data_IF_726528831164
#
_entry.id   IF_726528831164
#
_cell.length_a   1.000
_cell.length_b   1.000
_cell.length_c   1.000
_cell.angle_alpha   90.00
_cell.angle_beta   90.00
_cell.angle_gamma   90.00
#
_symmetry.space_group_name_H-M   'P 1'
#
loop_
_entity.id
_entity.type
_entity.pdbx_description
1 polymer ?
#
# COMPACT_ATOMS: atom_id res chain seq x y z
N UNK A 1 6.92 12.32 -22.52
CA UNK A 1 7.61 11.84 -21.26
C UNK A 1 8.76 10.92 -22.01
N UNK A 2 9.71 10.46 -21.31
CA UNK A 2 10.79 9.96 -21.10
C UNK A 2 10.21 8.22 -22.43
N UNK A 3 11.05 8.26 -23.41
CA UNK A 3 11.21 6.56 -23.79
C UNK A 3 11.06 5.55 -22.54
N UNK A 4 12.05 5.99 -21.81
CA UNK A 4 12.16 4.86 -21.17
C UNK A 4 11.06 4.51 -19.71
N UNK A 5 9.81 5.71 -19.59
CA UNK A 5 8.94 5.85 -19.06
C UNK A 5 7.44 5.19 -19.46
N UNK A 6 7.65 5.47 -20.67
CA UNK A 6 6.70 4.85 -21.58
C UNK A 6 6.78 3.53 -21.44
N UNK A 7 8.19 2.98 -21.87
CA UNK A 7 8.00 1.34 -21.71
C UNK A 7 7.66 0.61 -20.52
N UNK A 8 8.06 0.96 -19.21
CA UNK A 8 7.75 0.62 -18.53
C UNK A 8 5.90 0.89 -17.97
N UNK A 9 5.66 1.80 -18.54
CA UNK A 9 3.65 1.94 -18.68
C UNK A 9 3.17 0.95 -19.56
N UNK A 10 3.67 0.78 -20.90
CA UNK A 10 3.47 -0.27 -21.77
C UNK A 10 3.89 -1.50 -20.94
N UNK A 11 4.75 -2.01 -20.42
CA UNK A 11 4.98 -3.48 -19.91
C UNK A 11 3.75 -3.69 -18.57
N UNK A 12 3.99 -2.69 -17.63
CA UNK A 12 2.65 -2.60 -16.85
C UNK A 12 1.09 -3.30 -17.15
N UNK A 13 1.11 -2.64 -18.27
CA UNK A 13 0.02 -2.78 -18.72
C UNK A 13 -0.42 -4.32 -19.44
N UNK A 14 0.74 -4.37 -19.88
CA UNK A 14 0.14 -6.41 -20.76
C UNK A 14 0.49 -7.16 -19.37
N UNK A 15 1.29 -6.52 -18.12
CA UNK A 15 1.14 -7.45 -17.08
C UNK A 15 -0.07 -7.61 -16.06
N UNK A 16 -0.93 -6.83 -16.03
CA UNK A 16 -2.38 -6.10 -15.69
C UNK A 16 -3.19 -7.14 -15.95
N UNK A 17 -3.08 -7.36 -17.57
CA UNK A 17 -3.87 -7.82 -18.08
C UNK A 17 -3.53 -9.44 -18.66
N UNK A 18 -2.70 -9.98 -18.26
CA UNK A 18 -2.45 -11.28 -17.88
C UNK A 18 -3.17 -11.83 -17.42
N UNK A 19 -3.90 -12.84 -17.73
CA UNK A 19 -5.03 -13.94 -17.28
C UNK A 19 -4.32 -14.92 -16.27
N UNK A 20 -4.18 -14.57 -14.70
CA UNK A 20 -3.42 -15.22 -14.13
C UNK A 20 -4.79 -15.22 -12.57
N UNK A 21 -5.67 -15.62 -13.12
CA UNK A 21 -6.63 -15.70 -12.30
C UNK A 21 -7.09 -14.54 -11.63
N UNK A 22 -6.94 -12.88 -11.91
CA UNK A 22 -7.14 -11.88 -11.71
C UNK A 22 -6.63 -11.52 -10.60
N UNK A 23 -5.33 -12.43 -9.90
CA UNK A 23 -4.96 -11.94 -8.53
C UNK A 23 -4.64 -10.28 -8.74
N UNK A 24 -4.64 -10.32 -7.37
CA UNK A 24 -4.91 -8.60 -6.95
C UNK A 24 -3.56 -8.38 -6.68
N UNK A 25 -3.59 -6.98 -6.90
CA UNK A 25 -2.12 -6.51 -6.70
C UNK A 25 -2.16 -5.87 -5.86
N UNK A 26 -0.95 -5.64 -5.08
CA UNK A 26 -0.61 -5.05 -3.56
C UNK A 26 0.33 -4.08 -3.98
N UNK A 27 0.26 -2.78 -3.30
CA UNK A 27 1.05 -1.98 -3.59
C UNK A 27 1.26 -1.33 -2.11
N UNK A 28 2.43 -1.18 -1.48
CA UNK A 28 2.79 -1.01 0.11
C UNK A 28 2.77 0.86 0.08
N UNK A 29 2.17 1.27 0.29
CA UNK A 29 2.06 2.54 0.08
C UNK A 29 2.54 3.71 1.40
N UNK A 30 3.51 4.15 1.48
CA UNK A 30 4.39 5.11 2.21
C UNK A 30 4.19 6.78 2.13
N UNK A 31 3.58 7.21 1.45
CA UNK A 31 3.88 8.45 0.94
C UNK A 31 5.08 8.73 0.28
N UNK A 32 5.96 8.41 0.48
CA UNK A 32 7.31 8.46 -0.03
C UNK A 32 7.43 8.58 -1.69
N UNK A 33 8.52 9.27 -2.03
CA UNK A 33 9.03 9.40 -3.04
C UNK A 33 8.93 7.97 -4.50
N UNK A 34 9.27 6.62 -3.82
CA UNK A 34 9.43 5.87 -4.14
C UNK A 34 7.76 5.01 -4.59
N UNK A 35 7.37 5.02 -3.34
CA UNK A 35 5.37 4.34 -3.32
C UNK A 35 4.65 5.16 -4.04
N UNK A 36 5.32 6.18 -4.41
CA UNK A 36 4.43 7.27 -5.29
C UNK A 36 4.67 7.27 -6.59
N UNK A 37 5.46 7.15 -6.88
CA UNK A 37 6.29 6.84 -8.01
C UNK A 37 5.57 5.64 -8.54
N UNK A 38 5.72 4.23 -8.13
CA UNK A 38 5.15 3.40 -8.04
C UNK A 38 4.03 3.33 -8.63
N UNK A 39 3.13 3.31 -7.40
CA UNK A 39 1.92 4.22 -7.81
C UNK A 39 1.40 4.92 -8.98
N UNK A 40 1.70 5.89 -9.51
CA UNK A 40 1.42 7.01 -10.68
C UNK A 40 2.16 5.63 -11.55
N UNK A 41 2.90 4.72 -11.79
CA UNK A 41 3.03 4.22 -12.87
C UNK A 41 1.99 3.02 -13.46
N UNK A 42 1.76 2.44 -12.40
CA UNK A 42 0.50 1.69 -12.26
C UNK A 42 -0.60 2.27 -12.70
N UNK A 43 -1.12 3.52 -12.09
CA UNK A 43 -1.89 3.87 -12.41
C UNK A 43 -2.30 4.99 -13.69
N UNK A 44 -1.21 5.26 -14.58
CA UNK A 44 -1.18 5.64 -16.04
C UNK A 44 -1.33 4.46 -16.73
N UNK A 45 -0.55 3.22 -16.08
CA UNK A 45 -0.58 1.91 -17.12
C UNK A 45 -2.09 1.52 -17.39
N UNK A 46 -2.44 1.59 -15.99
CA UNK A 46 -4.33 1.27 -15.71
C UNK A 46 -5.36 1.97 -16.35
N UNK A 47 -4.82 3.28 -16.39
CA UNK A 47 -5.60 4.35 -16.62
C UNK A 47 -6.22 4.15 -18.68
N UNK A 48 -4.83 3.93 -19.37
CA UNK A 48 -4.89 3.11 -20.64
C UNK A 48 -5.23 1.76 -20.85
N UNK A 49 -6.30 1.22 -20.07
CA UNK A 49 -6.88 -0.02 -20.31
C UNK A 49 -8.35 0.35 -20.37
N UNK A 50 -9.10 -0.02 -21.15
CA UNK A 50 -10.74 0.08 -21.36
C UNK A 50 -11.42 -0.23 -20.28
N UNK A 51 -12.37 0.66 -19.63
CA UNK A 51 -12.97 0.45 -18.64
C UNK A 51 -13.63 -1.56 -18.34
N UNK A 52 -14.03 -1.76 -19.54
CA UNK A 52 -14.33 -3.07 -19.50
C UNK A 52 -13.27 -3.99 -18.94
N UNK A 53 -12.01 -4.07 -19.07
CA UNK A 53 -11.14 -4.78 -19.00
C UNK A 53 -10.61 -4.89 -17.43
N UNK A 54 -10.86 -2.93 -16.64
CA UNK A 54 -9.80 -3.14 -15.77
C UNK A 54 -10.83 -3.89 -14.56
N UNK A 55 -10.48 -5.55 -14.61
CA UNK A 55 -10.94 -6.30 -13.53
C UNK A 55 -10.19 -7.07 -12.51
N UNK A 56 -9.03 -6.27 -12.76
CA UNK A 56 -7.30 -7.06 -11.68
C UNK A 56 -7.92 -5.80 -10.50
N UNK A 57 -8.41 -5.85 -9.18
CA UNK A 57 -8.17 -5.38 -8.24
C UNK A 57 -6.96 -4.83 -7.60
N UNK A 58 -6.26 -3.98 -7.53
CA UNK A 58 -5.35 -2.52 -6.79
C UNK A 58 -5.51 -2.99 -5.34
N UNK A 59 -4.94 -3.07 -4.58
CA UNK A 59 -4.74 -2.87 -3.22
C UNK A 59 -3.72 -1.65 -2.78
N UNK A 60 -4.14 -0.43 -2.82
CA UNK A 60 -2.92 0.33 -2.33
C UNK A 60 -3.00 0.35 -0.85
N UNK A 61 -1.79 0.11 0.32
CA UNK A 61 -1.97 -0.82 1.46
C UNK A 61 -1.30 0.11 1.84
N UNK A 62 -1.36 1.45 2.99
CA UNK A 62 -1.03 1.81 4.18
C UNK A 62 -0.86 1.03 5.44
N UNK A 63 0.52 0.84 5.74
CA UNK A 63 0.72 0.37 7.30
C UNK A 63 1.18 1.73 8.43
N UNK A 64 -0.24 2.16 9.60
CA UNK A 64 0.43 2.79 10.00
C UNK A 64 0.48 2.70 11.23
N UNK A 65 2.28 2.89 11.67
CA UNK A 65 2.64 2.38 12.93
C UNK A 65 2.58 3.03 14.09
N UNK A 66 1.67 4.10 14.20
CA UNK A 66 1.18 4.68 15.19
C UNK A 66 2.74 5.29 15.96
N UNK A 67 3.74 5.68 15.16
CA UNK A 67 5.02 6.30 16.11
C UNK A 67 5.10 7.49 14.97
N UNK A 68 4.81 7.61 13.80
CA UNK A 68 5.15 8.42 12.86
C UNK A 68 4.61 10.27 13.84
N UNK A 69 5.50 10.99 13.38
CA UNK A 69 4.49 12.30 13.71
C UNK A 69 3.46 12.81 12.93
N UNK A 70 2.54 13.18 13.71
CA UNK A 70 1.16 13.59 13.43
C UNK A 70 1.28 14.22 12.37
N UNK A 71 2.06 15.47 11.85
CA UNK A 71 2.04 16.31 11.06
C UNK A 71 2.31 14.96 9.55
N UNK A 72 3.38 14.25 9.67
CA UNK A 72 3.17 13.87 8.36
C UNK A 72 2.21 12.34 8.52
N UNK A 73 1.91 11.95 9.91
CA UNK A 73 0.63 10.97 9.60
C UNK A 73 -0.83 11.80 9.11
N UNK A 74 -1.24 12.59 9.04
CA UNK A 74 -2.11 13.60 8.90
C UNK A 74 -2.17 13.81 7.22
N UNK A 75 -0.76 14.52 6.95
CA UNK A 75 -0.47 14.25 5.25
C UNK A 75 -0.55 12.94 4.77
N UNK A 76 -0.06 12.15 4.91
CA UNK A 76 -0.48 10.86 4.37
C UNK A 76 -1.66 10.31 4.63
N UNK A 77 -2.75 10.77 5.30
CA UNK A 77 -3.98 10.34 5.23
C UNK A 77 -4.75 11.47 4.04
N UNK A 78 -4.57 12.44 4.07
CA UNK A 78 -4.89 13.41 3.38
C UNK A 78 -4.60 12.59 1.81
N UNK A 79 -3.47 12.40 1.57
CA UNK A 79 -2.61 11.45 0.49
C UNK A 79 -3.90 10.41 -0.13
N UNK A 80 -3.92 9.46 1.05
CA UNK A 80 -4.83 7.87 0.68
C UNK A 80 -6.35 8.82 0.64
N UNK A 81 -6.73 9.24 1.32
CA UNK A 81 -7.99 9.77 0.63
C UNK A 81 -8.23 10.58 -0.88
N UNK A 82 -6.72 11.53 -1.23
CA UNK A 82 -7.14 11.80 -2.72
C UNK A 82 -7.17 10.67 -3.52
N UNK A 83 -6.13 9.73 -3.21
CA UNK A 83 -6.18 8.70 -4.10
C UNK A 83 -7.49 7.55 -4.16
N UNK A 84 -8.55 7.64 -2.98
CA UNK A 84 -9.87 7.53 -2.92
C UNK A 84 -10.32 8.16 -3.85
N UNK A 85 -10.53 9.39 -3.78
CA UNK A 85 -11.84 10.24 -4.59
C UNK A 85 -10.84 10.00 -6.01
N UNK A 86 -10.27 9.76 -6.26
CA UNK A 86 -9.53 10.32 -7.89
C UNK A 86 -10.11 8.40 -8.30
N UNK A 87 -9.92 7.70 -7.39
CA UNK A 87 -10.21 5.99 -7.89
C UNK A 87 -11.42 5.96 -8.44
N UNK A 88 -12.47 6.49 -7.32
CA UNK A 88 -13.88 6.26 -7.68
C UNK A 88 -14.51 7.56 -8.72
N UNK A 89 -14.04 8.73 -8.97
CA UNK A 89 -14.29 9.72 -10.20
C UNK A 89 -14.10 8.85 -11.09
N UNK A 90 -12.32 8.30 -11.29
CA UNK A 90 -12.16 7.80 -12.97
C UNK A 90 -12.63 6.49 -12.81
N UNK A 91 -13.19 5.12 -12.23
CA UNK A 91 -13.91 4.34 -12.27
C UNK A 91 -12.07 3.10 -12.25
N UNK A 92 -11.27 3.63 -11.55
CA UNK A 92 -10.23 2.81 -11.14
C UNK A 92 -10.74 2.09 -10.40
N UNK A 93 -10.14 0.32 -10.46
CA UNK A 93 -9.66 -0.82 -9.52
C UNK A 93 -8.85 -0.61 -8.72
N UNK A 94 -9.21 0.58 -7.94
CA UNK A 94 -7.80 0.57 -6.86
C UNK A 94 -8.71 0.74 -5.66
N UNK A 95 -8.49 -0.55 -4.72
CA UNK A 95 -9.15 0.00 -2.81
C UNK A 95 -7.76 0.58 -2.36
N UNK A 96 -7.98 1.78 -1.74
CA UNK A 96 -6.80 1.96 -0.20
C UNK A 96 -7.44 1.63 0.76
N UNK A 97 -6.75 1.27 2.06
CA UNK A 97 -6.55 0.68 3.00
C UNK A 97 -5.02 1.19 4.05
N UNK A 98 -5.83 1.58 5.51
CA UNK A 98 -4.83 1.38 6.07
C UNK A 98 -4.96 0.29 7.42
N UNK A 99 -3.60 -0.04 7.69
CA UNK A 99 -3.40 -1.27 8.75
C UNK A 99 -2.57 -0.59 9.32
N UNK A 100 -3.23 -1.04 10.82
CA UNK A 100 -2.80 -0.78 11.72
C UNK A 100 -1.84 -1.62 13.02
N UNK A 101 -1.04 -1.92 13.78
CA UNK A 101 -0.83 -2.91 14.79
C UNK A 101 -1.68 -3.43 15.50
N UNK A 102 -1.75 -4.76 16.58
CA UNK A 102 -3.00 -4.92 17.54
C UNK A 102 -2.63 -4.20 18.71
N UNK A 103 -2.66 -3.68 19.61
CA UNK A 103 -2.78 -3.11 20.90
C UNK A 103 -1.43 -3.78 21.27
N UNK A 104 -1.37 -5.39 21.33
CA UNK A 104 0.09 -5.64 22.22
C UNK A 104 0.98 -5.75 21.10
N UNK A 105 1.24 -4.98 19.96
CA UNK A 105 2.31 -4.96 19.42
C UNK A 105 2.70 -3.68 19.00
N UNK A 106 1.81 -3.08 19.63
CA UNK A 106 2.23 -1.49 19.55
C UNK A 106 3.73 -1.00 20.06
N UNK A 107 4.15 0.27 19.73
CA UNK A 107 5.57 0.32 20.63
C UNK A 107 5.47 0.43 21.60
N UNK A 108 4.64 1.15 22.42
CA UNK A 108 4.24 1.97 23.44
C UNK A 108 4.02 0.97 24.66
N UNK A 109 3.28 0.03 23.93
CA UNK A 109 3.07 -1.15 24.69
C UNK A 109 4.36 -2.03 25.08
N UNK A 110 5.14 -2.80 23.88
CA UNK A 110 6.10 -3.39 23.89
C UNK A 110 7.64 -2.68 24.80
N UNK A 111 7.57 -1.08 24.59
CA UNK A 111 8.59 -0.32 25.39
C UNK A 111 8.37 -0.55 26.76
N UNK A 112 7.39 0.38 26.77
CA UNK A 112 6.74 0.78 28.41
C UNK A 112 6.05 -0.90 28.90
N UNK A 113 5.03 -1.26 28.36
CA UNK A 113 4.21 -2.41 29.26
C UNK A 113 5.34 -3.57 29.71
N UNK A 114 5.75 -3.86 28.62
CA UNK A 114 6.54 -5.00 28.21
C UNK A 114 8.20 -5.04 28.72
N UNK A 115 8.59 -4.13 28.06
CA UNK A 115 10.38 -3.87 28.85
C UNK A 115 11.25 -4.60 27.83
N UNK A 116 10.49 -4.05 26.27
CA UNK A 116 11.55 -4.62 25.20
C UNK A 116 12.21 -3.57 25.25
N UNK A 117 13.51 -3.50 24.71
CA UNK A 117 14.66 -2.90 24.27
C UNK A 117 14.14 -2.50 22.98
N UNK A 118 14.27 -0.97 22.75
CA UNK A 118 14.71 0.12 21.70
C UNK A 118 14.65 -0.52 20.69
N UNK A 119 14.48 -0.80 19.47
CA UNK A 119 14.30 -1.40 18.36
C UNK A 119 15.38 -0.70 17.61
N UNK A 120 16.45 -1.42 17.07
CA UNK A 120 17.51 -1.03 16.83
C UNK A 120 18.27 -2.12 15.70
N UNK A 121 19.01 -2.28 14.65
CA UNK A 121 19.59 -2.78 13.65
C UNK A 121 19.30 -4.08 13.67
N UNK A 122 20.34 -4.80 15.01
CA UNK A 122 20.43 -5.86 15.28
C UNK A 122 19.33 -6.78 15.65
N UNK A 123 18.17 -5.90 16.39
CA UNK A 123 16.77 -6.27 16.90
C UNK A 123 15.53 -5.48 16.66
N UNK A 124 15.43 -5.70 15.48
CA UNK A 124 13.86 -5.26 14.54
C UNK A 124 12.85 -5.39 14.80
N UNK A 125 12.66 -5.77 16.18
CA UNK A 125 11.23 -6.45 16.24
C UNK A 125 9.64 -5.29 15.79
N UNK A 126 10.30 -4.19 15.65
CA UNK A 126 9.21 -3.44 15.11
C UNK A 126 8.49 -3.85 13.57
N UNK A 127 9.56 -4.08 12.86
CA UNK A 127 8.98 -4.54 11.33
C UNK A 127 8.25 -5.48 11.18
N UNK A 128 8.41 -7.02 12.11
CA UNK A 128 7.78 -8.04 12.21
C UNK A 128 6.33 -7.24 12.67
N UNK A 129 6.25 -7.47 13.57
CA UNK A 129 4.87 -6.68 14.69
C UNK A 129 4.21 -5.52 14.07
N UNK A 130 4.83 -4.43 13.64
CA UNK A 130 4.04 -3.37 12.99
C UNK A 130 3.84 -2.85 11.59
N UNK A 131 4.94 -3.60 11.06
CA UNK A 131 4.51 -3.76 9.46
C UNK A 131 4.04 -4.80 8.51
N UNK A 132 4.41 -5.96 9.00
CA UNK A 132 4.63 -7.40 8.36
C UNK A 132 3.41 -8.20 8.79
N UNK A 133 3.20 -8.53 9.98
CA UNK A 133 2.17 -8.87 10.79
C UNK A 133 0.57 -8.33 10.36
N UNK A 134 -0.03 -6.73 10.11
CA UNK A 134 -0.58 -5.98 9.58
C UNK A 134 -1.60 -6.10 8.71
N UNK A 135 -0.05 -5.98 7.74
CA UNK A 135 -0.40 -6.49 6.23
C UNK A 135 -0.67 -7.91 6.28
N UNK A 136 -0.21 -8.54 6.44
CA UNK A 136 -0.58 -10.07 6.27
C UNK A 136 -1.48 -10.63 6.73
N UNK A 137 -2.16 -9.91 7.62
CA UNK A 137 -3.52 -10.49 8.14
C UNK A 137 -4.77 -9.63 7.53
N UNK A 138 -4.32 -8.80 7.14
CA UNK A 138 -5.19 -8.07 5.65
C UNK A 138 -5.37 -8.40 4.43
N UNK A 139 -4.37 -8.94 4.03
CA UNK A 139 -4.09 -9.93 2.57
C UNK A 139 -4.88 -11.30 3.26
N UNK A 140 -4.64 -12.63 3.98
CA UNK A 140 -5.55 -13.06 4.36
C UNK A 140 -7.00 -13.01 4.52
N UNK A 141 -7.46 -11.82 4.98
CA UNK A 141 -8.89 -11.46 4.85
C UNK A 141 -8.95 -11.30 3.50
N UNK A 142 -8.52 -10.02 2.48
CA UNK A 142 -9.23 -9.90 1.44
C UNK A 142 -9.19 -11.14 0.41
N UNK A 143 -8.20 -12.20 0.58
CA UNK A 143 -8.25 -13.07 -0.42
C UNK A 143 -9.27 -14.49 0.03
N UNK A 144 -10.21 -14.04 1.22
CA UNK A 144 -10.65 -15.02 1.69
C UNK A 144 -12.36 -14.47 1.53
N UNK A 145 -12.47 -13.28 0.99
CA UNK A 145 -13.92 -12.45 0.70
C UNK A 145 -13.90 -13.08 -0.65
#
# INVERSE_FOLDING_TARGET
>A
MSKRINHIISELKDQYLIEDNLRPWIIGFSGGKDSTALLQLVWLAISEVPLSERKREVHVVCNDTLVENPVIQAYVYEILEKIKEASASMSMPIRVETTIPRLEDTFWVNIIGRGYPVPNNAFRWCTDKMKIKPTSRYLTRANAS
#
